data_IF_962047467461
#
_entry.id   IF_962047467461
#
_cell.length_a   1.000
_cell.length_b   1.000
_cell.length_c   1.000
_cell.angle_alpha   90.00
_cell.angle_beta   90.00
_cell.angle_gamma   90.00
#
_symmetry.space_group_name_H-M   'P 1'
#
loop_
_entity.id
_entity.type
_entity.pdbx_description
1 polymer ?
#
# COMPACT_ATOMS: atom_id res chain seq x y z
N UNK A 1 -9.41 -42.84 -27.89
CA UNK A 1 -9.94 -42.73 -27.04
C UNK A 1 -9.04 -41.12 -26.28
N UNK A 2 -9.74 -40.05 -26.58
CA UNK A 2 -9.43 -38.59 -26.56
C UNK A 2 -10.24 -37.41 -25.63
N UNK A 3 -8.98 -37.58 -24.88
CA UNK A 3 -9.19 -35.94 -24.08
C UNK A 3 -9.97 -35.64 -23.12
N UNK A 4 -9.24 -35.66 -22.10
CA UNK A 4 -10.02 -35.09 -21.13
C UNK A 4 -9.29 -33.44 -20.43
N UNK A 5 -10.08 -32.66 -20.64
CA UNK A 5 -10.60 -31.54 -20.36
C UNK A 5 -9.23 -30.78 -19.29
N UNK A 6 -9.19 -29.67 -20.30
CA UNK A 6 -7.73 -28.56 -19.50
C UNK A 6 -8.80 -27.98 -18.60
N UNK A 7 -8.78 -27.11 -17.50
CA UNK A 7 -9.64 -26.80 -16.59
C UNK A 7 -8.76 -25.82 -16.82
N UNK A 8 -8.98 -24.46 -17.78
CA UNK A 8 -8.71 -22.73 -17.83
C UNK A 8 -9.14 -22.31 -16.13
N UNK A 9 -8.26 -21.74 -15.62
CA UNK A 9 -8.50 -20.77 -14.51
C UNK A 9 -9.31 -19.89 -14.77
N UNK A 10 -10.73 -19.75 -14.46
CA UNK A 10 -11.95 -19.24 -14.70
C UNK A 10 -11.32 -17.28 -13.97
N UNK A 11 -11.77 -16.35 -15.11
CA UNK A 11 -11.30 -15.09 -14.84
C UNK A 11 -11.95 -14.66 -13.74
N UNK A 12 -11.04 -14.63 -12.86
CA UNK A 12 -11.61 -13.68 -11.46
C UNK A 12 -12.06 -12.55 -11.40
N UNK A 13 -13.37 -12.40 -10.74
CA UNK A 13 -14.00 -11.63 -10.53
C UNK A 13 -13.08 -10.54 -9.92
N UNK A 14 -13.12 -9.13 -10.56
CA UNK A 14 -12.51 -8.28 -10.16
C UNK A 14 -12.69 -7.84 -9.36
N UNK A 15 -11.74 -7.54 -7.72
CA UNK A 15 -12.08 -7.42 -6.85
C UNK A 15 -11.82 -5.68 -6.98
N UNK A 16 -12.76 -4.56 -6.08
CA UNK A 16 -12.65 -3.62 -6.24
C UNK A 16 -11.37 -2.96 -5.60
N UNK A 17 -10.87 -3.41 -4.66
CA UNK A 17 -9.55 -3.20 -4.19
C UNK A 17 -8.54 -3.14 -4.70
N UNK A 18 -8.58 -4.21 -6.16
CA UNK A 18 -7.81 -3.95 -6.75
C UNK A 18 -7.67 -3.28 -8.46
N UNK A 19 -8.76 -2.86 -8.24
CA UNK A 19 -9.23 -2.16 -9.55
C UNK A 19 -8.44 -0.56 -9.21
N UNK A 20 -8.55 0.02 -7.61
CA UNK A 20 -8.48 0.99 -7.38
C UNK A 20 -7.11 0.78 -7.12
N UNK A 21 -6.32 -0.27 -6.49
CA UNK A 21 -4.83 -0.15 -6.44
C UNK A 21 -4.47 0.03 -7.94
N UNK A 22 -4.71 -0.66 -8.94
CA UNK A 22 -4.26 -0.20 -10.36
C UNK A 22 -4.76 1.20 -10.83
N UNK A 23 -5.61 1.63 -10.40
CA UNK A 23 -5.74 3.18 -10.93
C UNK A 23 -4.62 3.83 -9.74
N UNK A 24 -4.54 3.64 -8.63
CA UNK A 24 -3.13 4.16 -7.81
C UNK A 24 -1.65 4.27 -8.60
N UNK A 25 -1.38 3.38 -9.47
CA UNK A 25 -0.51 2.42 -9.87
C UNK A 25 -0.13 3.19 -11.16
N UNK A 26 -1.80 3.51 -12.26
CA UNK A 26 -1.57 4.21 -13.44
C UNK A 26 -1.24 5.82 -13.16
N UNK A 27 -2.16 6.34 -12.04
CA UNK A 27 -1.89 7.36 -12.09
C UNK A 27 -0.73 8.13 -11.07
N UNK A 28 0.26 7.35 -10.87
CA UNK A 28 1.13 7.66 -10.25
C UNK A 28 2.59 6.81 -11.52
N UNK A 29 2.22 6.78 -12.29
CA UNK A 29 3.31 6.21 -13.56
C UNK A 29 4.07 4.60 -13.14
N UNK A 30 3.74 4.21 -11.75
CA UNK A 30 4.83 3.09 -11.10
C UNK A 30 4.65 1.80 -12.17
N UNK A 31 5.58 1.16 -12.12
CA UNK A 31 6.08 -0.52 -12.33
C UNK A 31 6.36 -1.07 -11.17
N UNK A 32 5.95 -2.46 -11.35
CA UNK A 32 6.64 -2.89 -10.25
C UNK A 32 7.99 -3.34 -10.21
N UNK A 33 8.32 -3.52 -8.82
CA UNK A 33 9.75 -3.76 -8.81
C UNK A 33 10.24 -5.45 -9.77
N UNK A 34 11.26 -5.35 -10.06
CA UNK A 34 11.86 -6.61 -11.12
C UNK A 34 12.83 -6.91 -10.02
N UNK A 35 12.93 -8.60 -10.01
CA UNK A 35 14.00 -9.54 -9.17
C UNK A 35 15.03 -9.15 -8.63
N UNK A 36 15.55 -8.67 -10.02
CA UNK A 36 17.04 -7.90 -9.30
C UNK A 36 16.99 -6.43 -8.69
N UNK A 37 16.06 -5.88 -7.64
CA UNK A 37 15.37 -4.65 -7.63
C UNK A 37 14.57 -5.19 -5.95
N UNK A 38 14.62 -6.51 -6.05
CA UNK A 38 14.03 -6.87 -4.56
C UNK A 38 15.27 -6.79 -3.83
N UNK A 39 14.48 -6.44 -2.40
CA UNK A 39 15.04 -6.36 -1.01
C UNK A 39 16.13 -5.47 -1.04
N UNK A 40 16.67 -4.57 -1.90
CA UNK A 40 17.63 -3.65 -2.34
C UNK A 40 17.12 -2.45 -1.29
N UNK A 41 18.04 -1.85 -0.58
CA UNK A 41 17.15 -0.16 -0.11
C UNK A 41 16.83 0.80 -0.86
N UNK A 42 15.70 1.13 -0.09
CA UNK A 42 14.56 1.95 -0.83
C UNK A 42 15.00 2.84 -1.95
N UNK A 43 16.48 3.65 -0.93
CA UNK A 43 16.92 4.61 -1.54
C UNK A 43 17.75 4.38 -2.91
N UNK A 44 18.18 2.93 -3.29
CA UNK A 44 19.09 2.28 -4.06
C UNK A 44 18.09 1.86 -5.57
N UNK A 45 16.48 2.03 -5.31
CA UNK A 45 15.43 1.43 -6.21
C UNK A 45 15.76 2.82 -7.23
N UNK A 46 15.34 2.47 -8.35
CA UNK A 46 14.90 3.69 -9.09
C UNK A 46 13.55 4.09 -8.90
N UNK A 47 13.51 5.43 -9.57
CA UNK A 47 11.71 6.33 -9.31
C UNK A 47 10.76 5.28 -10.31
N UNK A 48 9.48 5.62 -10.03
CA UNK A 48 8.32 5.24 -10.73
C UNK A 48 8.57 3.78 -10.49
N UNK A 49 8.63 2.87 -9.06
CA UNK A 49 8.26 1.76 -9.14
C UNK A 49 7.49 1.57 -7.90
N UNK A 50 6.94 0.28 -7.78
CA UNK A 50 6.43 -0.38 -6.37
C UNK A 50 6.12 -1.54 -6.18
N UNK A 51 5.86 -1.81 -4.71
CA UNK A 51 6.20 -3.30 -4.49
C UNK A 51 5.71 -3.56 -3.46
N UNK A 52 5.98 -4.91 -3.03
CA UNK A 52 5.17 -4.92 -1.46
C UNK A 52 6.15 -5.03 0.12
N UNK A 53 5.56 -4.98 1.04
CA UNK A 53 6.61 -5.01 2.20
C UNK A 53 5.49 -5.30 3.39
N UNK A 54 6.22 -6.62 4.50
CA UNK A 54 6.16 -6.23 5.82
C UNK A 54 6.49 -5.36 6.71
N UNK A 55 7.78 -4.27 6.26
CA UNK A 55 8.14 -3.85 7.51
C UNK A 55 8.66 -2.31 6.77
N UNK A 56 6.99 -2.00 6.54
CA UNK A 56 7.05 -0.49 6.24
C UNK A 56 7.59 0.62 6.58
N UNK A 57 8.15 0.88 7.89
CA UNK A 57 8.54 1.31 8.77
C UNK A 57 9.76 1.16 8.97
N UNK A 58 10.61 -0.19 8.66
CA UNK A 58 11.94 -0.48 8.44
C UNK A 58 12.91 0.45 7.43
N UNK A 59 14.37 0.82 8.39
CA UNK A 59 15.55 1.55 7.51
C UNK A 59 15.46 0.28 6.64
N UNK A 60 15.62 1.08 5.45
CA UNK A 60 15.97 1.00 3.78
C UNK A 60 14.68 0.48 3.45
N UNK A 61 13.32 0.17 3.99
CA UNK A 61 12.36 0.11 3.25
C UNK A 61 12.67 -0.60 1.94
N UNK A 62 12.75 -2.23 2.24
CA UNK A 62 12.49 -3.95 1.31
C UNK A 62 11.31 -3.64 0.51
N UNK A 63 11.55 -3.64 -0.48
CA UNK A 63 10.41 -4.12 -1.40
C UNK A 63 10.19 -5.45 -2.49
N UNK A 64 9.36 -5.99 -2.31
CA UNK A 64 9.26 -7.24 -3.35
C UNK A 64 7.99 -7.12 -3.96
N UNK A 65 8.53 -8.16 -5.68
CA UNK A 65 7.35 -8.07 -6.42
C UNK A 65 6.02 -9.16 -6.07
N UNK A 66 6.44 -9.38 -5.55
CA UNK A 66 5.28 -10.56 -4.81
C UNK A 66 4.21 -10.32 -4.01
N UNK A 67 2.68 -10.01 -4.30
CA UNK A 67 2.08 -9.59 -3.44
C UNK A 67 1.27 -10.62 -2.47
N UNK A 68 1.82 -10.40 -0.53
CA UNK A 68 1.93 -11.63 0.19
C UNK A 68 0.64 -10.93 1.25
N UNK A 69 -0.24 -11.80 1.43
CA UNK A 69 -1.17 -11.51 2.70
C UNK A 69 -0.16 -10.94 3.89
N UNK A 70 -1.19 -9.35 3.81
CA UNK A 70 -0.56 -8.67 4.87
C UNK A 70 0.57 -7.55 4.60
N UNK A 71 0.86 -7.75 3.27
CA UNK A 71 2.26 -6.77 3.15
C UNK A 71 1.59 -5.54 2.59
N UNK A 72 2.02 -4.49 2.86
CA UNK A 72 2.06 -3.23 2.48
C UNK A 72 2.51 -3.04 1.05
N UNK A 73 1.57 -2.15 0.07
CA UNK A 73 1.95 -1.68 -1.34
C UNK A 73 2.50 -0.57 -0.93
N UNK A 74 3.66 -0.50 -1.36
CA UNK A 74 4.64 1.10 -1.25
C UNK A 74 4.95 1.51 -2.64
N UNK A 75 5.06 2.75 -3.17
CA UNK A 75 5.25 3.49 -4.35
C UNK A 75 6.53 4.36 -3.79
N UNK A 76 7.54 4.54 -4.89
CA UNK A 76 8.32 5.19 -4.87
C UNK A 76 8.05 6.28 -6.65
N UNK A 77 7.78 7.38 -6.00
CA UNK A 77 7.57 8.05 -7.23
C UNK A 77 8.61 8.78 -7.91
N UNK A 78 7.93 9.70 -9.25
CA UNK A 78 8.95 9.88 -10.02
C UNK A 78 9.31 11.06 -9.71
N UNK A 79 9.27 11.99 -8.52
CA UNK A 79 9.65 12.77 -7.55
C UNK A 79 10.78 12.06 -6.67
N UNK A 80 10.54 10.89 -6.12
CA UNK A 80 11.56 10.38 -5.20
C UNK A 80 10.77 10.12 -3.84
N UNK A 81 9.17 10.98 -3.82
CA UNK A 81 8.47 10.21 -2.72
C UNK A 81 8.08 9.54 -2.48
N UNK A 82 7.56 8.95 -1.13
CA UNK A 82 6.81 7.54 -1.11
C UNK A 82 5.54 7.95 -0.37
N UNK A 83 4.65 7.14 -1.22
CA UNK A 83 3.25 6.69 -1.27
C UNK A 83 2.95 5.08 -0.93
N UNK A 84 2.43 5.12 0.82
CA UNK A 84 1.61 4.20 1.25
C UNK A 84 0.22 4.14 0.75
N UNK A 85 0.06 2.55 -0.26
CA UNK A 85 -2.09 2.35 -0.52
C UNK A 85 -1.82 1.65 0.62
N UNK A 86 -2.78 1.10 1.21
CA UNK A 86 -3.89 1.03 2.51
C UNK A 86 -5.55 1.41 2.81
N UNK A 87 -5.69 0.53 3.57
CA UNK A 87 -7.05 0.91 4.29
C UNK A 87 -7.36 1.30 5.76
N UNK A 88 -8.24 2.26 5.69
CA UNK A 88 -9.18 2.52 6.67
C UNK A 88 -10.32 2.41 6.83
N UNK A 89 -10.74 3.02 8.02
CA UNK A 89 -12.31 3.22 8.47
C UNK A 89 -12.77 3.97 7.94
N UNK A 90 -13.93 4.04 7.30
CA UNK A 90 -14.98 5.93 6.51
C UNK A 90 -14.26 7.08 6.94
N UNK A 91 -14.32 7.10 8.49
CA UNK A 91 -14.02 7.85 9.69
C UNK A 91 -12.91 8.15 9.47
N UNK A 92 -12.05 7.78 9.57
CA UNK A 92 -10.63 7.74 9.64
C UNK A 92 -10.13 8.93 8.37
N UNK A 93 -10.74 8.22 6.87
CA UNK A 93 -10.42 8.22 5.88
C UNK A 93 -10.77 10.08 5.44
N UNK A 94 -12.35 10.55 5.80
CA UNK A 94 -12.68 11.80 6.25
C UNK A 94 -12.06 12.88 6.71
N UNK A 95 -11.54 11.76 8.39
CA UNK A 95 -10.49 13.25 9.01
C UNK A 95 -9.77 13.60 8.21
N UNK A 96 -9.22 12.74 7.34
CA UNK A 96 -7.91 12.97 6.36
C UNK A 96 -8.02 14.20 5.12
N UNK A 97 -9.67 13.75 4.49
CA UNK A 97 -9.81 14.58 3.70
C UNK A 97 -10.27 16.28 3.95
N UNK A 98 -11.19 15.83 5.13
CA UNK A 98 -11.39 16.98 5.78
C UNK A 98 -9.94 17.89 6.52
N UNK A 99 -9.25 17.17 6.29
CA UNK A 99 -7.60 18.30 6.72
C UNK A 99 -7.68 18.32 8.11
N UNK A 100 -8.05 17.24 8.70
CA UNK A 100 -8.30 17.58 10.40
C UNK A 100 -6.64 17.73 11.24
N UNK A 101 -6.08 18.18 11.89
CA UNK A 101 -5.31 18.86 12.31
C UNK A 101 -4.95 17.39 13.22
N UNK A 102 -3.63 16.55 12.62
CA UNK A 102 -3.11 15.70 13.24
C UNK A 102 -3.93 14.64 13.80
N UNK A 103 -5.11 13.86 12.67
CA UNK A 103 -5.59 13.06 13.14
C UNK A 103 -4.63 11.50 13.48
N UNK A 104 -4.85 10.52 14.38
CA UNK A 104 -4.11 9.66 14.66
C UNK A 104 -4.90 8.39 14.06
N UNK A 105 -4.62 7.67 12.85
CA UNK A 105 -5.41 6.71 12.17
C UNK A 105 -4.93 4.97 12.10
N UNK A 106 -5.87 4.36 12.24
CA UNK A 106 -4.83 2.95 11.94
C UNK A 106 -5.05 2.43 10.55
N UNK A 107 -3.97 2.27 10.22
CA UNK A 107 -3.77 2.09 8.93
C UNK A 107 -3.43 0.00 8.04
N UNK A 108 -4.10 -0.32 7.72
CA UNK A 108 -3.88 -1.37 7.39
C UNK A 108 -3.70 -1.84 5.86
N UNK A 109 -2.70 -3.01 5.56
CA UNK A 109 -2.13 -3.29 4.26
C UNK A 109 -3.14 -4.00 3.44
N UNK A 110 -4.54 -4.38 4.29
CA UNK A 110 -5.99 -5.03 3.62
C UNK A 110 -7.14 -4.64 3.69
N UNK A 111 -7.90 -4.84 3.79
CA UNK A 111 -9.56 -4.86 4.06
C UNK A 111 -9.04 -5.40 5.91
N UNK A 112 -9.46 -4.63 6.54
CA UNK A 112 -9.93 -5.79 8.17
C UNK A 112 -10.77 -5.12 8.80
N UNK A 113 -11.52 -5.68 9.47
CA UNK A 113 -13.06 -5.23 9.93
C UNK A 113 -13.97 -3.87 8.87
N UNK A 114 -13.78 -3.16 9.56
CA UNK A 114 -14.53 -1.76 9.53
C UNK A 114 -13.36 -1.14 8.50
N UNK A 115 -12.27 -1.39 8.67
CA UNK A 115 -11.67 -0.34 7.38
C UNK A 115 -11.97 -1.18 5.90
N UNK A 116 -12.18 -0.77 5.02
CA UNK A 116 -12.68 -1.10 3.87
C UNK A 116 -12.56 0.16 2.99
N UNK A 117 -11.99 1.70 3.51
CA UNK A 117 -11.71 2.57 2.44
C UNK A 117 -10.05 2.07 2.32
N UNK A 118 -9.66 2.54 1.03
CA UNK A 118 -8.73 2.05 0.71
C UNK A 118 -7.91 3.67 0.11
N UNK A 119 -6.82 3.92 0.45
CA UNK A 119 -6.41 5.16 0.21
C UNK A 119 -4.75 5.42 -0.43
N UNK A 120 -4.63 5.85 -0.83
CA UNK A 120 -3.12 6.36 -1.10
C UNK A 120 -2.57 7.81 -0.37
N UNK A 121 -1.66 7.39 0.49
CA UNK A 121 -1.05 7.94 1.54
C UNK A 121 0.43 8.64 1.81
N UNK A 122 0.64 9.45 1.41
CA UNK A 122 2.30 10.70 0.82
C UNK A 122 2.94 10.37 2.43
N UNK A 123 3.66 9.88 2.27
CA UNK A 123 5.20 9.71 3.77
C UNK A 123 4.95 10.70 4.24
N UNK A 124 5.29 12.49 3.32
CA UNK A 124 5.11 13.24 3.68
C UNK A 124 4.42 13.87 4.86
N UNK A 125 2.87 13.42 4.64
CA UNK A 125 2.29 13.52 5.61
C UNK A 125 1.74 12.56 6.68
N UNK A 126 3.05 11.86 6.87
CA UNK A 126 2.87 11.46 8.33
C UNK A 126 3.90 11.94 9.29
N UNK A 127 3.65 12.20 10.17
CA UNK A 127 4.85 12.90 11.26
C UNK A 127 5.13 11.89 11.92
N UNK A 128 4.30 10.93 12.51
CA UNK A 128 4.86 9.62 13.24
C UNK A 128 3.99 8.36 12.90
N UNK A 129 5.06 7.34 12.39
CA UNK A 129 4.25 5.77 12.14
C UNK A 129 5.28 5.16 13.30
N UNK A 130 4.17 4.38 13.60
CA UNK A 130 4.74 3.26 14.97
C UNK A 130 4.50 1.95 14.10
N UNK A 131 5.87 1.11 14.35
CA UNK A 131 5.85 -0.21 13.45
C UNK A 131 4.69 -0.82 13.88
N UNK A 132 4.47 -2.15 12.50
CA UNK A 132 3.51 -2.61 13.17
C UNK A 132 3.29 -3.25 13.77
N UNK A 133 1.87 -3.46 14.12
CA UNK A 133 1.42 -4.67 14.99
C UNK A 133 1.17 -6.06 14.30
N UNK A 134 1.96 -7.10 15.43
CA UNK A 134 2.19 -8.05 14.85
C UNK A 134 0.58 -8.83 15.20
N UNK A 135 -0.55 -8.37 15.80
CA UNK A 135 -1.55 -8.84 16.04
C UNK A 135 -2.72 -8.04 15.12
N UNK A 136 -3.77 -8.57 15.27
CA UNK A 136 -5.04 -8.05 14.19
C UNK A 136 -4.70 -7.27 12.79
N UNK A 137 -4.20 -7.85 12.23
CA UNK A 137 -4.40 -7.57 10.49
C UNK A 137 -3.13 -6.86 10.31
N UNK A 138 -1.49 -6.65 11.09
CA UNK A 138 -0.95 -6.16 10.26
C UNK A 138 -0.74 -4.80 10.34
N UNK A 139 -1.38 -4.10 11.03
CA UNK A 139 -1.96 -2.72 10.64
C UNK A 139 -0.24 -1.50 11.20
N UNK A 140 -0.84 -0.49 10.86
CA UNK A 140 0.32 0.47 11.47
C UNK A 140 -0.41 1.52 12.27
N UNK A 141 0.22 2.11 13.13
CA UNK A 141 -0.71 3.34 13.78
C UNK A 141 -0.18 4.58 13.39
N UNK A 142 -0.54 5.37 12.29
CA UNK A 142 0.00 6.98 11.91
C UNK A 142 -0.51 8.17 12.60
N UNK A 143 0.08 9.01 12.96
CA UNK A 143 -0.22 10.48 13.40
C UNK A 143 0.15 11.40 11.89
N UNK A 144 -0.46 11.84 11.37
CA UNK A 144 -0.62 12.92 10.12
C UNK A 144 -0.21 14.15 10.82
N UNK A 145 0.35 14.76 9.58
CA UNK A 145 0.69 16.40 10.06
C UNK A 145 -0.61 16.82 9.28
N UNK A 146 -0.42 18.46 9.72
CA UNK A 146 -1.36 19.45 9.92
C UNK A 146 -1.83 19.04 7.85
N UNK A 147 -3.13 19.16 7.78
CA UNK A 147 -3.28 19.10 6.14
C UNK A 147 -2.57 20.49 5.74
N UNK A 148 -2.58 20.18 4.20
CA UNK A 148 -1.55 21.47 2.90
C UNK A 148 -3.29 22.45 3.32
N UNK A 149 -3.15 23.62 3.83
CA UNK A 149 -4.13 24.77 3.95
C UNK A 149 -4.17 25.10 2.11
#
# INVERSE_FOLDING_TARGET
MSTGTSTSPTPNVENPSERERQAFRARNAVRLVRTEEEGAPFNRLPSNVYGFTYSPNSEGLPLYAKHTLMSFEVHKLPNGEVEFIGYLTAKDAEAIERQEDFPTVTFFPAEYNDAKTIIALRRSRIERMKGPSRENGNYLTLTLGRGER
#
